data_IF_950813439093
#
_entry.id   IF_950813439093
#
_cell.length_a   1.000
_cell.length_b   1.000
_cell.length_c   1.000
_cell.angle_alpha   90.00
_cell.angle_beta   90.00
_cell.angle_gamma   90.00
#
_symmetry.space_group_name_H-M   'P 1'
#
loop_
_entity.id
_entity.type
_entity.pdbx_description
1 polymer ?
#
# COMPACT_ATOMS: atom_id res chain seq x y z
N UNK A 1 11.96 -52.80 3.97
CA UNK A 1 12.61 -52.79 2.24
C UNK A 1 13.37 -51.62 2.45
N UNK A 2 14.41 -51.21 1.99
CA UNK A 2 15.74 -50.20 1.72
C UNK A 2 15.52 -49.19 1.01
N UNK A 3 14.92 -48.16 0.92
CA UNK A 3 15.56 -47.12 0.52
C UNK A 3 17.01 -46.36 0.13
N UNK A 4 17.83 -46.57 -0.79
CA UNK A 4 18.99 -46.26 -1.06
C UNK A 4 19.09 -44.57 -1.32
N UNK A 5 19.85 -43.83 -0.69
CA UNK A 5 19.92 -42.61 -1.02
C UNK A 5 21.35 -42.73 -2.11
N UNK A 6 21.11 -41.94 -3.35
CA UNK A 6 22.52 -41.55 -3.85
C UNK A 6 22.76 -40.24 -4.10
N UNK A 7 24.01 -39.79 -3.24
CA UNK A 7 24.72 -38.43 -3.44
C UNK A 7 25.33 -38.46 -4.49
N UNK A 8 25.49 -37.40 -5.20
CA UNK A 8 25.97 -37.00 -6.52
C UNK A 8 26.84 -35.60 -6.12
N UNK A 9 28.27 -35.57 -6.43
CA UNK A 9 29.31 -34.97 -6.38
C UNK A 9 29.31 -33.49 -6.99
N UNK A 10 29.36 -32.65 -5.93
CA UNK A 10 29.84 -30.69 -6.65
C UNK A 10 31.33 -30.73 -7.33
N UNK A 11 30.93 -30.47 -8.19
CA UNK A 11 32.78 -30.05 -9.35
C UNK A 11 32.54 -28.64 -8.77
N UNK A 12 34.05 -28.25 -8.06
CA UNK A 12 34.42 -26.32 -8.34
C UNK A 12 35.02 -26.22 -8.96
N UNK A 13 34.88 -25.70 -10.05
CA UNK A 13 35.72 -24.87 -11.06
C UNK A 13 35.86 -23.46 -10.22
N UNK A 14 37.32 -23.25 -10.12
CA UNK A 14 38.48 -22.18 -9.62
C UNK A 14 38.49 -21.67 -11.33
N UNK A 15 38.07 -20.44 -11.30
CA UNK A 15 38.83 -19.36 -12.23
C UNK A 15 39.56 -18.22 -11.74
N UNK A 16 40.67 -18.43 -12.16
CA UNK A 16 42.05 -17.27 -11.56
C UNK A 16 41.43 -15.95 -12.67
N UNK A 17 41.69 -14.97 -11.98
CA UNK A 17 41.94 -13.78 -12.44
C UNK A 17 43.18 -13.36 -13.05
N UNK A 18 43.72 -12.35 -14.33
CA UNK A 18 44.89 -11.68 -14.64
C UNK A 18 44.58 -10.09 -14.04
N UNK A 19 45.76 -9.23 -12.99
CA UNK A 19 45.97 -8.46 -12.71
C UNK A 19 46.49 -7.25 -14.36
N UNK A 20 45.84 -6.15 -14.40
CA UNK A 20 46.28 -5.46 -15.53
C UNK A 20 45.77 -3.75 -14.68
N UNK A 21 47.62 -3.44 -14.73
CA UNK A 21 47.75 -1.83 -14.30
C UNK A 21 48.01 -1.16 -15.35
N UNK A 22 47.31 -0.42 -15.44
CA UNK A 22 47.77 0.98 -15.85
C UNK A 22 47.53 2.21 -15.36
N UNK A 23 48.43 3.09 -14.50
CA UNK A 23 48.78 4.21 -14.38
C UNK A 23 48.34 5.13 -15.42
N UNK A 24 48.11 6.51 -15.80
CA UNK A 24 48.33 7.56 -15.84
C UNK A 24 47.53 8.64 -15.43
N UNK A 25 48.86 9.82 -14.82
CA UNK A 25 48.26 11.09 -14.07
C UNK A 25 48.04 11.96 -15.49
N UNK A 26 47.55 12.55 -15.30
CA UNK A 26 47.64 14.63 -15.91
C UNK A 26 47.05 15.16 -15.04
N UNK A 27 47.24 16.27 -14.80
CA UNK A 27 46.68 17.49 -13.77
C UNK A 27 46.24 18.59 -14.94
N UNK A 28 44.98 19.22 -14.67
CA UNK A 28 45.08 20.33 -15.32
C UNK A 28 43.79 21.05 -14.39
N UNK A 29 44.14 22.18 -13.78
CA UNK A 29 43.50 22.58 -12.66
C UNK A 29 42.58 24.01 -13.68
N UNK A 30 41.60 24.25 -13.94
CA UNK A 30 40.92 25.29 -14.58
C UNK A 30 39.27 25.56 -13.97
N UNK A 31 39.33 26.41 -13.14
CA UNK A 31 38.50 27.73 -12.57
C UNK A 31 37.33 27.78 -13.58
N UNK A 32 36.30 28.04 -13.75
CA UNK A 32 35.01 28.85 -13.70
C UNK A 32 34.07 28.54 -13.50
N UNK A 33 33.62 29.43 -12.36
CA UNK A 33 32.14 30.03 -11.66
C UNK A 33 31.13 29.82 -12.64
N UNK A 34 30.18 29.42 -12.99
CA UNK A 34 28.79 29.93 -13.67
C UNK A 34 27.56 28.90 -13.09
N UNK A 35 27.40 29.97 -12.28
CA UNK A 35 26.36 29.84 -11.81
C UNK A 35 24.58 29.85 -12.82
N UNK A 36 24.52 28.56 -13.04
CA UNK A 36 23.06 28.60 -14.16
C UNK A 36 21.85 27.82 -13.62
N UNK A 37 21.58 29.28 -12.94
CA UNK A 37 19.90 29.36 -12.38
C UNK A 37 18.68 29.43 -13.49
N UNK A 38 18.35 28.30 -13.78
CA UNK A 38 17.61 28.10 -14.61
C UNK A 38 16.69 27.39 -13.86
N UNK A 39 15.81 27.71 -13.06
CA UNK A 39 14.67 27.16 -12.31
C UNK A 39 13.85 26.08 -13.32
N UNK A 40 14.38 25.36 -13.55
CA UNK A 40 13.16 23.99 -14.16
C UNK A 40 12.47 23.45 -13.17
N UNK A 41 11.13 23.82 -12.93
CA UNK A 41 10.10 23.26 -11.84
C UNK A 41 10.55 21.48 -11.69
N UNK A 42 11.11 21.12 -10.82
CA UNK A 42 11.52 19.76 -9.92
C UNK A 42 9.77 19.14 -10.42
N UNK A 43 9.69 18.19 -11.35
CA UNK A 43 8.37 17.51 -11.69
C UNK A 43 8.12 16.60 -10.84
N UNK A 44 9.19 16.10 -9.83
CA UNK A 44 9.24 14.85 -9.03
C UNK A 44 8.68 15.70 -7.19
N UNK A 45 8.59 16.95 -7.79
CA UNK A 45 8.01 17.80 -6.58
C UNK A 45 5.88 17.92 -6.60
N UNK A 46 5.73 17.61 -8.10
CA UNK A 46 3.96 17.99 -7.92
C UNK A 46 3.07 16.47 -8.06
N UNK A 47 4.16 15.64 -7.82
CA UNK A 47 3.68 14.02 -7.44
C UNK A 47 3.43 14.09 -6.04
N UNK A 48 4.41 14.43 -5.36
CA UNK A 48 4.07 14.39 -3.72
C UNK A 48 2.80 15.39 -3.12
N UNK A 49 2.32 16.56 -4.37
CA UNK A 49 1.10 17.96 -3.26
C UNK A 49 0.09 17.03 -3.52
N UNK A 50 -0.24 15.73 -3.81
CA UNK A 50 -1.51 15.10 -4.27
C UNK A 50 -1.37 13.80 -3.79
N UNK A 51 -0.16 13.43 -3.27
CA UNK A 51 -0.40 12.35 -2.17
C UNK A 51 -1.35 11.93 -1.22
N UNK A 52 -2.31 11.24 -1.24
CA UNK A 52 -2.96 11.31 0.29
C UNK A 52 -2.10 11.21 1.44
N UNK A 53 -2.23 11.82 2.22
CA UNK A 53 -2.00 11.12 3.97
C UNK A 53 -1.43 9.15 4.33
N UNK A 54 -0.86 8.91 5.01
CA UNK A 54 -0.48 7.75 5.23
C UNK A 54 -0.70 7.57 6.59
N UNK A 55 -1.02 6.72 7.22
CA UNK A 55 -1.67 6.25 8.74
C UNK A 55 -1.59 4.79 8.62
N UNK A 56 -0.18 4.47 9.98
CA UNK A 56 -0.08 3.44 10.48
C UNK A 56 -0.89 2.62 11.60
N UNK A 57 -2.02 1.73 11.10
CA UNK A 57 -2.64 1.06 11.74
C UNK A 57 -2.57 0.08 11.86
N UNK A 58 -3.17 -1.03 13.52
CA UNK A 58 -2.60 -2.00 13.74
C UNK A 58 -3.92 -2.83 14.00
N UNK A 59 -4.42 -4.00 13.79
CA UNK A 59 -5.06 -4.76 14.41
C UNK A 59 -4.48 -6.44 14.05
N UNK A 60 -4.89 -7.15 15.61
CA UNK A 60 -4.01 -8.45 16.19
C UNK A 60 -2.94 -8.38 15.99
N UNK A 61 -2.01 -7.42 15.90
CA UNK A 61 -0.58 -7.65 16.05
C UNK A 61 -0.53 -7.06 14.21
N UNK A 62 -0.94 -7.11 13.48
CA UNK A 62 -0.21 -6.60 12.31
C UNK A 62 -0.53 -5.37 12.04
N UNK A 63 0.70 -4.79 11.10
CA UNK A 63 0.42 -3.23 10.66
C UNK A 63 -0.12 -2.97 9.55
N UNK A 64 -0.56 -2.08 9.23
CA UNK A 64 -1.18 -1.81 7.87
C UNK A 64 -0.69 -0.32 7.37
N UNK A 65 -0.42 0.07 6.82
CA UNK A 65 -0.06 1.27 6.29
C UNK A 65 -1.27 1.78 5.02
N UNK A 66 -2.20 2.98 5.62
CA UNK A 66 -3.42 3.18 5.35
C UNK A 66 -3.00 4.16 4.32
N UNK A 67 -3.52 4.78 3.37
CA UNK A 67 -3.84 6.20 2.73
C UNK A 67 -5.08 6.48 3.52
N UNK A 68 -4.95 7.86 3.67
CA UNK A 68 -6.57 8.38 4.18
C UNK A 68 -7.62 9.26 3.62
N UNK A 69 -8.23 8.60 2.50
CA UNK A 69 -9.40 9.80 2.35
C UNK A 69 -10.55 10.07 3.21
N UNK A 70 -10.18 11.59 3.35
CA UNK A 70 -10.94 11.95 4.06
C UNK A 70 -11.89 13.13 3.57
N UNK A 71 -11.76 13.73 2.67
CA UNK A 71 -12.15 14.70 1.72
C UNK A 71 -13.26 13.78 0.23
N UNK A 72 -14.48 14.50 0.33
CA UNK A 72 -15.57 13.27 -0.87
C UNK A 72 -14.87 13.35 -2.20
N UNK A 73 -13.70 14.34 -2.72
CA UNK A 73 -13.23 14.05 -3.89
C UNK A 73 -12.33 12.66 -3.55
N UNK A 74 -11.27 12.59 -2.54
CA UNK A 74 -10.52 11.64 -2.14
C UNK A 74 -11.36 10.44 -2.19
N UNK A 75 -12.82 9.86 -1.69
CA UNK A 75 -13.38 9.05 -1.37
C UNK A 75 -14.02 8.59 -2.34
N UNK A 76 -14.89 9.66 -3.24
CA UNK A 76 -14.84 8.88 -4.43
C UNK A 76 -13.99 8.65 -5.00
N UNK A 77 -12.74 8.95 -5.40
CA UNK A 77 -11.67 8.52 -6.37
C UNK A 77 -11.15 6.85 -5.54
N UNK A 78 -11.36 7.11 -4.65
CA UNK A 78 -10.96 5.70 -3.43
C UNK A 78 -9.51 5.14 -4.49
N UNK A 79 -9.66 3.95 -4.47
CA UNK A 79 -8.46 2.94 -5.09
C UNK A 79 -9.19 2.94 -6.69
N UNK A 80 -9.95 3.63 -7.21
CA UNK A 80 -9.87 3.49 -8.53
C UNK A 80 -8.58 3.40 -9.38
N UNK A 81 -8.37 2.77 -10.59
CA UNK A 81 -7.48 2.91 -11.76
C UNK A 81 -6.12 2.57 -11.19
N UNK A 82 -6.13 1.53 -9.68
CA UNK A 82 -4.75 1.57 -9.37
C UNK A 82 -5.16 -0.09 -9.73
N UNK A 83 -3.72 -0.72 -10.31
CA UNK A 83 -2.92 -1.91 -10.53
C UNK A 83 -2.84 -2.77 -9.97
N UNK A 84 -2.23 -2.52 -8.76
CA UNK A 84 -1.25 -3.05 -7.69
C UNK A 84 -1.54 -2.28 -6.56
N UNK A 85 -1.70 -3.01 -5.53
CA UNK A 85 -1.43 -2.56 -3.81
C UNK A 85 -0.30 -3.14 -3.64
N UNK A 86 0.55 -2.97 -2.16
CA UNK A 86 1.97 -4.10 -1.83
C UNK A 86 0.54 -4.67 -0.30
N UNK A 87 1.34 -6.07 -0.08
CA UNK A 87 0.40 -6.47 0.78
C UNK A 87 -0.66 -6.12 2.12
N UNK A 88 0.62 -5.52 2.72
CA UNK A 88 -0.06 -4.57 4.09
C UNK A 88 -0.39 -3.26 3.98
N UNK A 89 -0.89 -2.62 2.43
CA UNK A 89 -1.27 -1.30 2.94
C UNK A 89 -2.62 -1.62 2.07
N UNK A 90 -3.41 -0.40 2.15
CA UNK A 90 -5.14 0.04 2.11
C UNK A 90 -5.65 1.18 2.39
N UNK A 91 -6.28 1.51 2.45
CA UNK A 91 -7.30 2.54 1.80
C UNK A 91 -7.95 2.87 3.43
N UNK A 92 -8.13 3.83 3.92
CA UNK A 92 -9.28 4.49 5.07
C UNK A 92 -9.79 5.32 4.53
N UNK A 93 -11.34 5.05 4.58
CA UNK A 93 -12.36 6.23 4.26
C UNK A 93 -12.56 6.86 5.92
N UNK A 94 -12.36 8.04 6.13
CA UNK A 94 -12.81 8.68 7.25
C UNK A 94 -14.32 9.47 6.95
N UNK A 95 -15.23 9.37 7.79
CA UNK A 95 -16.61 9.92 7.07
C UNK A 95 -16.68 11.04 8.58
N UNK A 96 -17.73 12.52 8.26
CA UNK A 96 -17.42 13.26 8.81
C UNK A 96 -18.76 12.96 10.16
N UNK A 97 -20.01 12.67 9.52
CA UNK A 97 -21.10 12.17 10.46
C UNK A 97 -21.16 10.19 10.08
N UNK A 98 -21.65 9.25 10.92
CA UNK A 98 -22.31 7.98 11.06
C UNK A 98 -23.10 8.30 10.42
N UNK A 99 -23.09 7.08 8.94
CA UNK A 99 -24.32 6.75 7.94
C UNK A 99 -24.21 5.31 7.43
N UNK A 100 -24.96 5.11 6.40
CA UNK A 100 -25.08 4.01 5.48
C UNK A 100 -24.48 4.66 4.25
N UNK A 101 -23.14 4.31 4.20
CA UNK A 101 -22.31 4.57 3.14
C UNK A 101 -21.78 2.90 2.75
N UNK A 102 -22.53 2.85 1.50
CA UNK A 102 -22.19 1.78 0.36
C UNK A 102 -21.09 1.99 -0.59
N UNK A 103 -20.15 1.11 -1.33
CA UNK A 103 -19.28 0.99 -1.66
C UNK A 103 -19.34 0.15 -2.75
N UNK A 104 -18.92 0.53 -4.03
CA UNK A 104 -18.77 0.16 -5.65
C UNK A 104 -17.38 -0.02 -5.99
N UNK A 105 -17.57 -1.10 -6.65
CA UNK A 105 -15.92 -1.48 -7.42
C UNK A 105 -15.94 -0.94 -8.95
N UNK A 106 -17.02 0.12 -9.28
CA UNK A 106 -16.40 0.96 -10.57
C UNK A 106 -15.32 1.35 -10.72
N UNK A 107 -14.65 1.39 -11.85
CA UNK A 107 -13.29 1.55 -11.77
C UNK A 107 -11.85 1.29 -11.38
N UNK A 108 -12.21 0.20 -10.40
CA UNK A 108 -11.30 -0.18 -9.05
C UNK A 108 -10.79 -1.67 -10.11
N UNK A 109 -9.65 -1.77 -10.56
CA UNK A 109 -8.95 -2.75 -11.05
C UNK A 109 -8.57 -3.84 -10.67
N UNK A 110 -8.17 -3.47 -9.00
CA UNK A 110 -7.66 -4.83 -8.31
C UNK A 110 -9.07 -5.24 -7.12
N UNK A 111 -8.92 -6.84 -6.64
CA UNK A 111 -9.87 -7.18 -5.99
C UNK A 111 -9.79 -6.82 -4.84
N UNK A 112 -10.72 -6.14 -4.06
CA UNK A 112 -10.08 -5.91 -2.52
C UNK A 112 -10.82 -6.77 -1.39
N UNK A 113 -10.91 -6.28 -0.37
CA UNK A 113 -11.87 -7.17 0.74
C UNK A 113 -12.05 -5.19 1.78
N UNK A 114 -13.03 -5.21 1.92
CA UNK A 114 -13.66 -3.94 2.87
C UNK A 114 -14.29 -4.24 4.06
N UNK A 115 -13.32 -3.39 5.13
CA UNK A 115 -14.51 -3.52 6.86
C UNK A 115 -14.63 -2.34 7.23
N UNK A 116 -15.91 -2.43 7.09
CA UNK A 116 -16.78 -1.45 8.06
C UNK A 116 -16.70 -1.36 9.18
N UNK A 117 -16.64 0.10 9.83
CA UNK A 117 -15.94 0.37 11.20
C UNK A 117 -16.71 1.30 11.83
N UNK A 118 -16.80 1.26 13.41
CA UNK A 118 -17.57 1.87 14.05
C UNK A 118 -16.67 3.06 14.22
N UNK A 119 -17.09 4.21 15.23
CA UNK A 119 -16.57 5.29 15.68
C UNK A 119 -15.11 4.84 16.95
N UNK A 120 -14.89 3.72 16.98
CA UNK A 120 -14.00 3.49 18.03
C UNK A 120 -13.01 1.97 16.58
N UNK A 121 -13.48 2.30 15.96
CA UNK A 121 -12.53 1.38 14.57
C UNK A 121 -12.90 -0.10 15.05
N UNK A 122 -14.39 -0.68 15.53
CA UNK A 122 -14.32 -2.24 15.36
C UNK A 122 -15.13 -2.23 14.18
N UNK A 123 -14.39 -3.77 13.58
CA UNK A 123 -15.36 -4.29 12.63
C UNK A 123 -16.74 -4.52 12.94
N UNK A 124 -17.94 -3.81 12.09
CA UNK A 124 -19.08 -4.15 11.98
C UNK A 124 -18.98 -5.40 11.44
N UNK A 125 -18.71 -4.82 9.78
CA UNK A 125 -19.14 -5.72 8.82
C UNK A 125 -17.86 -6.00 7.61
N UNK A 126 -17.56 -7.39 7.15
CA UNK A 126 -16.65 -7.57 6.02
C UNK A 126 -17.43 -8.04 4.95
N UNK A 127 -16.93 -7.28 3.77
CA UNK A 127 -17.51 -7.94 2.41
C UNK A 127 -16.32 -8.18 1.07
N UNK A 128 -16.30 -8.80 0.23
CA UNK A 128 -15.20 -9.17 -0.97
C UNK A 128 -15.84 -8.59 -1.54
N UNK A 129 -14.97 -7.74 -2.43
CA UNK A 129 -15.34 -7.63 -3.52
C UNK A 129 -14.60 -7.45 -4.77
N UNK A 130 -14.78 -7.46 -5.91
CA UNK A 130 -14.75 -8.22 -7.26
C UNK A 130 -14.71 -6.81 -8.18
N UNK A 131 -13.53 -6.74 -9.01
CA UNK A 131 -12.92 -5.51 -9.80
C UNK A 131 -14.31 -5.36 -10.62
N UNK A 132 -14.46 -3.99 -10.66
CA UNK A 132 -15.48 -3.32 -11.63
C UNK A 132 -16.09 -3.81 -11.78
N UNK A 133 -17.22 -4.29 -10.83
CA UNK A 133 -18.79 -4.50 -9.75
C UNK A 133 -19.20 -3.47 -10.10
N UNK A 134 -20.73 -2.97 -10.32
CA UNK A 134 -21.24 -1.83 -10.03
C UNK A 134 -22.46 -1.80 -8.81
N UNK A 135 -22.48 -3.13 -8.83
CA UNK A 135 -24.02 -3.49 -7.17
C UNK A 135 -22.63 -2.72 -6.08
N UNK A 136 -23.75 -2.72 -5.07
CA UNK A 136 -23.23 -1.66 -3.85
C UNK A 136 -23.20 -2.42 -2.68
N UNK A 137 -21.85 -2.50 -1.90
CA UNK A 137 -21.64 -3.14 -1.12
C UNK A 137 -22.14 -1.81 0.38
N UNK A 138 -23.00 -2.67 1.24
CA UNK A 138 -23.88 -1.88 2.37
C UNK A 138 -23.63 -2.55 3.85
N UNK A 139 -22.90 -1.84 4.28
CA UNK A 139 -22.95 -2.02 5.87
C UNK A 139 -24.32 -2.36 6.71
N UNK A 140 -24.52 -3.15 7.11
CA UNK A 140 -26.24 -3.28 7.94
C UNK A 140 -26.60 -1.95 9.30
N UNK A 141 -25.50 -1.06 9.46
CA UNK A 141 -26.23 -0.19 9.64
C UNK A 141 -25.01 1.16 9.80
N UNK A 142 -25.28 2.15 10.31
CA UNK A 142 -24.39 3.41 10.14
C UNK A 142 -23.09 3.04 10.50
N UNK A 143 -22.40 3.53 10.00
CA UNK A 143 -20.39 3.47 10.05
C UNK A 143 -20.01 4.63 9.84
N UNK A 144 -18.56 4.97 11.20
CA UNK A 144 -18.26 6.05 10.53
C UNK A 144 -16.52 6.21 9.80
N UNK A 145 -16.42 5.35 9.67
CA UNK A 145 -15.09 4.89 8.61
C UNK A 145 -15.38 3.36 7.79
N UNK A 146 -14.24 3.08 7.19
CA UNK A 146 -14.05 1.59 6.75
C UNK A 146 -12.79 2.08 6.04
N UNK A 147 -12.15 0.38 5.88
CA UNK A 147 -11.09 0.07 5.09
C UNK A 147 -11.26 -0.98 4.18
N UNK A 148 -10.21 -0.30 3.30
CA UNK A 148 -10.15 -1.59 2.13
C UNK A 148 -8.41 -1.92 2.36
N UNK A 149 -8.66 -3.39 2.01
CA UNK A 149 -7.44 -3.96 1.37
C UNK A 149 -7.45 -4.79 0.58
N UNK A 150 -6.39 -5.37 -0.23
CA UNK A 150 -5.80 -6.39 -0.79
C UNK A 150 -7.42 -7.58 -0.55
N UNK A 151 -8.06 -8.13 -1.24
CA UNK A 151 -8.75 -9.38 -1.59
C UNK A 151 -8.25 -10.49 -0.40
N UNK A 152 -9.23 -10.60 0.37
CA UNK A 152 -8.65 -11.68 1.24
C UNK A 152 -7.89 -11.77 2.84
N UNK A 153 -7.53 -10.01 2.60
CA UNK A 153 -5.81 -10.17 3.67
C UNK A 153 -6.52 -10.53 5.42
N UNK A 154 -7.78 -9.83 5.63
CA UNK A 154 -8.47 -9.93 6.45
C UNK A 154 -8.58 -11.39 7.65
N UNK A 155 -9.03 -12.40 6.60
CA UNK A 155 -9.05 -14.12 6.59
C UNK A 155 -7.59 -14.46 6.75
N UNK A 156 -7.01 -14.26 5.99
CA UNK A 156 -5.31 -14.65 6.18
C UNK A 156 -4.67 -14.09 7.58
N UNK A 157 -5.39 -12.98 7.90
CA UNK A 157 -4.26 -12.84 9.21
C UNK A 157 -5.15 -12.99 10.53
N UNK A 158 -6.33 -13.62 10.03
CA UNK A 158 -7.29 -14.01 11.23
C UNK A 158 -8.17 -13.29 12.21
N UNK A 159 -8.43 -12.12 11.12
CA UNK A 159 -9.27 -10.65 11.59
C UNK A 159 -10.74 -10.83 11.24
N UNK A 160 -11.52 -10.67 12.04
CA UNK A 160 -12.81 -10.41 11.71
C UNK A 160 -13.56 -9.88 12.39
N UNK A 161 -15.17 -9.82 12.10
CA UNK A 161 -16.06 -8.93 12.75
C UNK A 161 -15.56 -8.99 14.00
N UNK A 162 -15.71 -7.99 14.93
CA UNK A 162 -15.82 -7.24 16.65
C UNK A 162 -14.64 -7.38 16.57
N UNK A 163 -13.37 -7.48 16.25
CA UNK A 163 -11.84 -6.96 16.26
C UNK A 163 -11.96 -5.64 16.18
N UNK A 164 -10.98 -4.67 16.48
CA UNK A 164 -10.62 -3.47 16.49
C UNK A 164 -9.32 -3.32 15.79
N UNK A 165 -9.22 -2.04 14.88
CA UNK A 165 -8.19 -1.57 14.18
C UNK A 165 -7.79 -0.72 14.84
N UNK A 166 -6.62 -0.25 15.54
CA UNK A 166 -6.18 0.52 15.89
C UNK A 166 -5.69 1.81 15.17
N UNK A 167 -5.41 3.13 15.54
CA UNK A 167 -4.93 3.95 14.54
C UNK A 167 -6.05 4.89 13.54
N UNK A 168 -7.18 4.45 13.84
CA UNK A 168 -7.89 4.75 12.84
C UNK A 168 -8.78 6.03 13.75
N UNK A 169 -8.85 6.11 14.88
CA UNK A 169 -8.92 7.70 16.02
C UNK A 169 -8.82 8.68 15.36
N UNK A 170 -8.29 9.41 14.16
CA UNK A 170 -7.37 10.53 13.98
C UNK A 170 -8.01 11.62 14.60
N UNK A 171 -7.46 13.18 14.96
CA UNK A 171 -7.98 14.10 15.28
C UNK A 171 -8.62 14.85 13.84
N UNK A 172 -9.88 14.95 14.22
CA UNK A 172 -10.46 16.12 13.27
C UNK A 172 -9.68 17.71 13.26
#
# INVERSE_FOLDING_TARGET
>A
MSLHARLLPVALAIATAPLGVCAHASDQAGSSNQANTTGQPDKNRQQDENALPVRTLKVRGHAIEAEVASTDAEREQGLMYRTDMPVDHGMLFVFEQPALYCFWMKNTLIPLSLAFLDDRGRIISLADMQPRHEYSHCPPGPVSRALEMNQGWFGQHGVGIGDVIEGVAGQH
#
